data_IF_344509965677
#
_entry.id   IF_344509965677
#
_cell.length_a   1.000
_cell.length_b   1.000
_cell.length_c   1.000
_cell.angle_alpha   90.00
_cell.angle_beta   90.00
_cell.angle_gamma   90.00
#
_symmetry.space_group_name_H-M   'P 1'
#
loop_
_entity.id
_entity.type
_entity.pdbx_description
1 polymer ?
#
# COMPACT_ATOMS: atom_id res chain seq x y z
N UNK A 1 20.91 -30.65 -16.81
CA UNK A 1 19.44 -31.33 -16.45
C UNK A 1 18.26 -30.36 -16.64
N UNK A 2 17.91 -30.17 -17.75
CA UNK A 2 16.47 -29.69 -18.04
C UNK A 2 15.05 -30.06 -17.54
N UNK A 3 14.74 -29.24 -16.79
CA UNK A 3 13.83 -29.72 -15.03
C UNK A 3 12.74 -29.19 -16.66
N UNK A 4 11.68 -30.53 -16.68
CA UNK A 4 10.36 -29.97 -17.80
C UNK A 4 9.92 -28.77 -16.58
N UNK A 5 9.14 -28.01 -17.83
CA UNK A 5 8.53 -27.03 -16.87
C UNK A 5 7.10 -27.32 -16.76
N UNK A 6 6.57 -28.79 -17.09
CA UNK A 6 5.33 -28.49 -15.52
C UNK A 6 5.74 -29.28 -14.54
N UNK A 7 7.29 -29.99 -14.28
CA UNK A 7 7.40 -30.24 -12.68
C UNK A 7 7.67 -29.00 -12.16
N UNK A 8 8.16 -27.76 -13.14
CA UNK A 8 8.42 -26.53 -12.05
C UNK A 8 7.14 -25.60 -11.92
N UNK A 9 6.28 -25.85 -12.63
CA UNK A 9 4.93 -25.23 -12.42
C UNK A 9 4.08 -25.92 -11.17
N UNK A 10 4.06 -27.56 -10.87
CA UNK A 10 3.57 -28.04 -10.24
C UNK A 10 3.68 -27.69 -9.00
N UNK A 11 5.31 -27.27 -8.67
CA UNK A 11 5.83 -27.44 -7.47
C UNK A 11 5.77 -25.72 -6.72
N UNK A 12 5.62 -25.20 -8.01
CA UNK A 12 5.04 -23.50 -7.59
C UNK A 12 3.79 -23.48 -7.41
N UNK A 13 3.12 -24.24 -7.84
CA UNK A 13 1.55 -24.28 -8.12
C UNK A 13 1.73 -24.71 -5.93
N UNK A 14 1.81 -26.00 -6.07
CA UNK A 14 2.06 -26.25 -4.60
C UNK A 14 2.15 -25.36 -3.57
N UNK A 15 3.15 -24.34 -3.51
CA UNK A 15 3.91 -23.50 -2.76
C UNK A 15 2.39 -22.42 -2.85
N UNK A 16 2.12 -21.94 -3.98
CA UNK A 16 1.47 -21.00 -4.16
C UNK A 16 -0.21 -21.45 -3.18
N UNK A 17 -0.54 -22.78 -3.25
CA UNK A 17 -1.57 -22.96 -2.61
C UNK A 17 -1.91 -23.05 -1.12
N UNK A 18 0.00 -23.48 -0.44
CA UNK A 18 0.18 -23.57 0.59
C UNK A 18 0.20 -21.81 1.40
N UNK A 19 0.62 -21.21 0.32
CA UNK A 19 0.34 -19.71 1.14
C UNK A 19 -1.01 -19.36 1.17
N UNK A 20 -1.76 -19.58 0.18
CA UNK A 20 -3.17 -18.96 0.06
C UNK A 20 -3.39 -19.57 1.19
N UNK A 21 -3.61 -20.52 1.50
CA UNK A 21 -4.52 -21.22 2.45
C UNK A 21 -3.80 -21.10 4.00
N UNK A 22 -3.08 -20.57 4.21
CA UNK A 22 -2.11 -19.91 5.37
C UNK A 22 -2.82 -18.37 5.65
N UNK A 23 -2.89 -17.81 4.09
CA UNK A 23 -3.52 -16.60 4.17
C UNK A 23 -5.51 -16.53 4.75
N UNK A 24 -5.98 -17.70 3.95
CA UNK A 24 -7.18 -17.70 4.08
C UNK A 24 -7.92 -18.53 5.80
N UNK A 25 -6.87 -19.39 6.69
CA UNK A 25 -6.74 -19.18 7.94
C UNK A 25 -6.53 -18.49 8.96
N UNK A 26 -5.82 -17.57 8.63
CA UNK A 26 -5.71 -16.25 9.27
C UNK A 26 -6.87 -15.19 8.84
N UNK A 27 -7.43 -15.26 8.00
CA UNK A 27 -8.80 -14.52 7.28
C UNK A 27 -10.06 -15.01 8.38
N UNK A 28 -10.24 -16.25 8.45
CA UNK A 28 -11.19 -16.50 9.28
C UNK A 28 -11.10 -16.77 10.67
N UNK A 29 -9.78 -16.58 11.00
CA UNK A 29 -9.05 -16.47 12.26
C UNK A 29 -9.88 -15.31 12.40
N UNK A 30 -9.72 -14.11 11.96
CA UNK A 30 -9.82 -12.78 12.43
C UNK A 30 -11.29 -12.54 12.53
N UNK A 31 -11.90 -13.16 12.32
CA UNK A 31 -13.71 -13.11 12.07
C UNK A 31 -13.84 -11.63 11.10
N UNK A 32 -12.92 -11.47 9.87
CA UNK A 32 -13.46 -10.70 8.76
C UNK A 32 -13.78 -11.70 7.66
N UNK A 33 -14.07 -12.66 7.82
CA UNK A 33 -14.23 -13.53 6.61
C UNK A 33 -15.82 -13.09 6.23
N UNK A 34 -16.30 -13.18 6.83
CA UNK A 34 -18.34 -12.63 7.01
C UNK A 34 -18.16 -11.37 6.61
N UNK A 35 -16.98 -10.12 6.29
CA UNK A 35 -17.64 -9.10 5.95
C UNK A 35 -16.55 -8.64 4.82
N UNK A 36 -16.62 -9.75 3.60
CA UNK A 36 -15.60 -9.27 2.79
C UNK A 36 -16.61 -9.46 1.43
N UNK A 37 -17.87 -8.72 1.36
CA UNK A 37 -18.80 -8.86 0.07
C UNK A 37 -18.12 -8.21 -0.88
N UNK A 38 -17.42 -7.26 -1.22
CA UNK A 38 -16.44 -7.13 -2.36
C UNK A 38 -15.47 -7.89 -2.54
N UNK A 39 -15.31 -9.19 -1.95
CA UNK A 39 -14.04 -9.77 -2.50
C UNK A 39 -12.76 -9.51 -1.87
N UNK A 40 -11.61 -10.07 -2.63
CA UNK A 40 -10.02 -9.87 -2.25
C UNK A 40 -9.59 -9.22 -3.14
N UNK A 41 -8.76 -8.13 -2.91
CA UNK A 41 -7.57 -7.76 -3.65
C UNK A 41 -6.27 -8.26 -3.79
N UNK A 42 -5.68 -8.69 -4.76
CA UNK A 42 -4.12 -9.24 -4.44
C UNK A 42 -3.63 -8.31 -5.35
N UNK A 43 -2.26 -7.82 -4.78
CA UNK A 43 -1.44 -7.22 -5.66
C UNK A 43 0.26 -7.79 -5.14
N UNK A 44 1.06 -7.68 -6.08
CA UNK A 44 2.40 -8.11 -6.04
C UNK A 44 2.79 -8.35 -7.32
N UNK A 45 3.93 -8.54 -8.05
CA UNK A 45 4.66 -9.68 -8.80
C UNK A 45 4.03 -10.90 -9.32
N UNK A 46 3.75 -11.55 -8.28
CA UNK A 46 3.33 -13.24 -8.13
C UNK A 46 2.09 -13.15 -8.70
N UNK A 47 1.35 -11.99 -8.52
CA UNK A 47 -0.16 -12.14 -9.19
C UNK A 47 -0.23 -12.01 -10.52
N UNK A 48 1.02 -12.05 -11.35
CA UNK A 48 1.07 -12.07 -12.76
C UNK A 48 1.44 -13.44 -13.22
N UNK A 49 1.57 -14.16 -12.65
CA UNK A 49 1.70 -15.69 -12.56
C UNK A 49 0.68 -16.40 -13.50
N UNK A 50 0.68 -17.28 -14.26
CA UNK A 50 -0.60 -17.62 -15.11
C UNK A 50 -0.97 -18.26 -14.22
N UNK A 51 -2.84 -18.41 -14.13
CA UNK A 51 -3.30 -19.11 -13.41
C UNK A 51 -3.67 -18.64 -12.24
N UNK A 52 -2.92 -18.05 -11.37
CA UNK A 52 -3.09 -17.51 -9.80
C UNK A 52 -3.95 -16.90 -9.52
N UNK A 53 -4.91 -16.33 -10.34
CA UNK A 53 -5.96 -15.59 -10.25
C UNK A 53 -7.48 -16.83 -9.48
N UNK A 54 -7.20 -17.60 -10.79
CA UNK A 54 -7.86 -18.60 -10.93
C UNK A 54 -7.59 -19.94 -9.24
N UNK A 55 -6.50 -19.71 -8.88
CA UNK A 55 -6.28 -20.44 -7.65
C UNK A 55 -6.47 -20.18 -6.28
N UNK A 56 -6.68 -18.78 -6.77
CA UNK A 56 -6.54 -17.51 -5.56
C UNK A 56 -8.11 -17.94 -5.06
N UNK A 57 -9.01 -17.52 -6.12
CA UNK A 57 -10.45 -17.91 -5.92
C UNK A 57 -10.57 -19.20 -5.61
N UNK A 58 -10.13 -20.40 -6.34
CA UNK A 58 -10.44 -21.60 -5.56
C UNK A 58 -10.11 -21.52 -4.37
N UNK A 59 -9.52 -20.90 -3.43
CA UNK A 59 -9.17 -21.68 -1.83
C UNK A 59 -9.12 -20.33 -1.22
N UNK A 60 -9.82 -19.23 -2.00
CA UNK A 60 -10.44 -18.50 -0.87
C UNK A 60 -11.71 -18.67 -0.72
N UNK A 61 -12.11 -18.97 -1.99
CA UNK A 61 -13.87 -19.80 -1.85
C UNK A 61 -14.76 -17.90 -2.31
N UNK A 62 -13.64 -16.96 -3.16
CA UNK A 62 -14.39 -15.66 -2.48
C UNK A 62 -13.99 -14.95 -4.13
N UNK A 63 -14.74 -13.92 -4.43
CA UNK A 63 -14.53 -13.06 -5.94
C UNK A 63 -12.74 -12.44 -5.96
N UNK A 64 -11.98 -12.86 -6.47
CA UNK A 64 -10.28 -12.15 -6.41
C UNK A 64 -10.24 -11.43 -7.54
N UNK A 65 -9.46 -10.13 -7.63
CA UNK A 65 -9.13 -9.47 -8.71
C UNK A 65 -7.58 -9.16 -8.22
N UNK A 66 -6.97 -8.63 -9.46
CA UNK A 66 -5.45 -8.45 -9.39
C UNK A 66 -5.68 -6.44 -9.19
N UNK A 67 -5.05 -6.15 -8.11
CA UNK A 67 -4.94 -4.82 -7.80
C UNK A 67 -3.31 -4.16 -8.29
N UNK A 68 -3.59 -3.36 -9.01
CA UNK A 68 -2.27 -2.85 -9.83
C UNK A 68 -2.51 -0.93 -9.11
N UNK A 69 -0.93 -0.39 -8.95
CA UNK A 69 -1.54 0.69 -8.08
C UNK A 69 -1.14 2.01 -9.22
N UNK A 70 -2.11 2.84 -8.87
CA UNK A 70 -2.70 3.81 -9.58
C UNK A 70 -1.30 5.26 -9.32
N UNK A 71 -0.59 5.19 -9.58
CA UNK A 71 0.61 5.97 -9.39
C UNK A 71 1.08 6.78 -10.27
N UNK A 72 0.74 6.30 -11.79
CA UNK A 72 1.95 6.87 -12.56
C UNK A 72 1.04 7.13 -14.15
N UNK A 73 0.37 8.39 -13.94
CA UNK A 73 0.41 9.04 -15.49
C UNK A 73 0.94 9.58 -15.58
N UNK A 74 2.51 10.18 -14.74
CA UNK A 74 3.73 10.12 -15.26
C UNK A 74 5.28 9.34 -15.47
N UNK A 75 4.67 8.21 -15.10
CA UNK A 75 5.77 7.17 -15.80
C UNK A 75 5.35 6.54 -16.93
N UNK A 76 4.28 6.98 -17.64
CA UNK A 76 4.64 6.52 -18.77
C UNK A 76 4.08 5.43 -19.38
N UNK A 77 2.65 4.52 -18.48
CA UNK A 77 2.31 2.92 -18.53
C UNK A 77 3.02 2.34 -17.76
N UNK A 78 3.96 2.23 -17.47
CA UNK A 78 5.17 1.02 -17.08
C UNK A 78 4.98 0.88 -15.63
N UNK A 79 4.37 1.83 -15.08
CA UNK A 79 3.83 1.96 -13.38
C UNK A 79 2.52 1.00 -12.92
N UNK A 80 1.73 0.53 -13.94
CA UNK A 80 0.98 -0.14 -13.53
C UNK A 80 0.53 -1.73 -13.27
N UNK A 81 1.47 -2.28 -13.20
CA UNK A 81 2.03 -3.31 -12.63
C UNK A 81 2.24 -3.48 -11.43
N UNK A 82 0.78 -4.66 -11.03
CA UNK A 82 1.02 -5.13 -9.42
C UNK A 82 2.01 -5.31 -9.07
N UNK A 83 3.23 -5.55 -9.64
CA UNK A 83 4.58 -5.60 -9.14
C UNK A 83 5.42 -4.13 -8.56
N UNK A 84 5.04 -3.11 -8.92
CA UNK A 84 5.16 -2.25 -8.40
C UNK A 84 4.51 -1.45 -7.11
N UNK A 85 3.01 -2.57 -6.28
CA UNK A 85 2.60 -1.96 -5.64
C UNK A 85 3.27 -1.51 -4.52
N UNK A 86 4.26 -2.44 -3.80
CA UNK A 86 4.97 -2.17 -2.73
C UNK A 86 5.76 -0.76 -2.64
N UNK A 87 6.49 -0.58 -3.73
CA UNK A 87 7.21 1.00 -3.89
C UNK A 87 6.34 1.89 -4.22
N UNK A 88 5.14 1.76 -4.91
CA UNK A 88 4.22 2.74 -4.73
C UNK A 88 3.90 3.31 -3.64
N UNK A 89 3.38 2.23 -2.93
CA UNK A 89 2.88 2.39 -1.68
C UNK A 89 4.08 3.46 -0.80
N UNK A 90 5.36 2.89 -0.59
CA UNK A 90 6.57 3.55 -0.20
C UNK A 90 6.91 4.89 -0.48
N UNK A 91 6.99 5.24 -1.48
CA UNK A 91 6.80 6.77 -2.82
C UNK A 91 5.97 7.46 -1.71
N UNK A 92 4.09 7.25 -1.73
CA UNK A 92 3.09 7.47 -1.52
C UNK A 92 3.17 7.95 -0.34
N UNK A 93 3.81 7.29 0.70
CA UNK A 93 3.94 7.21 2.47
C UNK A 93 5.00 8.64 2.69
N UNK A 94 6.58 7.76 2.40
CA UNK A 94 7.23 8.98 1.59
C UNK A 94 7.01 10.66 1.84
N UNK A 95 5.94 10.47 0.64
CA UNK A 95 5.53 12.14 0.15
C UNK A 95 4.59 12.54 1.20
N UNK A 96 3.55 12.00 1.57
CA UNK A 96 2.57 11.84 2.80
C UNK A 96 3.52 12.84 3.84
N UNK A 97 4.44 11.86 4.65
CA UNK A 97 5.54 12.56 5.87
C UNK A 97 5.98 14.08 5.25
N UNK A 98 6.56 13.75 4.16
CA UNK A 98 7.26 15.09 4.12
C UNK A 98 6.22 16.67 3.62
N UNK A 99 4.91 16.29 3.17
CA UNK A 99 3.91 17.32 3.28
C UNK A 99 3.45 17.88 4.84
N UNK A 100 3.52 16.40 5.38
CA UNK A 100 2.94 16.25 7.01
C UNK A 100 4.53 17.96 7.98
N UNK A 101 5.48 17.04 7.73
CA UNK A 101 6.71 17.87 8.02
C UNK A 101 6.78 19.33 7.87
N UNK A 102 6.59 19.89 6.17
CA UNK A 102 6.66 20.87 5.81
C UNK A 102 5.38 21.93 6.41
N UNK A 103 4.00 21.30 7.02
CA UNK A 103 3.10 21.82 7.20
C UNK A 103 3.45 22.07 9.17
N UNK A 104 4.36 21.48 9.86
CA UNK A 104 4.22 21.70 11.32
C UNK A 104 5.43 22.83 11.33
N UNK A 105 6.30 22.30 10.22
CA UNK A 105 7.33 23.70 10.39
C UNK A 105 6.61 25.30 10.08
N UNK A 106 5.70 25.23 9.26
CA UNK A 106 5.08 26.07 8.93
C UNK A 106 4.35 26.73 9.61
N UNK A 107 3.62 25.99 10.91
CA UNK A 107 2.93 26.38 11.87
C UNK A 107 3.76 26.58 12.75
N UNK A 108 4.60 26.20 13.39
CA UNK A 108 5.63 26.84 14.41
C UNK A 108 6.13 28.12 13.73
N UNK A 109 6.85 28.12 12.69
CA UNK A 109 7.20 29.60 12.31
C UNK A 109 6.27 30.37 12.61
N UNK A 110 4.58 30.68 11.87
CA UNK A 110 4.23 31.42 12.21
C UNK A 110 3.21 31.27 13.39
N UNK A 111 3.72 30.80 14.47
CA UNK A 111 3.37 30.73 15.64
C UNK A 111 4.55 31.62 16.54
N UNK A 112 5.99 31.46 16.13
CA UNK A 112 6.84 32.35 16.50
C UNK A 112 6.59 33.91 15.90
N UNK A 113 6.40 34.07 14.67
CA UNK A 113 6.51 35.43 14.22
C UNK A 113 4.98 36.15 14.93
N UNK A 114 4.20 35.31 14.91
CA UNK A 114 2.58 36.21 16.06
C UNK A 114 3.30 36.66 17.75
N UNK A 115 4.10 35.87 18.12
CA UNK A 115 4.37 35.74 19.56
C UNK A 115 5.41 36.81 19.09
N UNK A 116 6.59 37.14 18.76
CA UNK A 116 7.15 38.15 18.57
C UNK A 116 6.96 39.37 18.61
N UNK A 117 5.85 39.54 17.25
CA UNK A 117 5.46 40.61 17.38
C UNK A 117 4.18 41.57 18.01
N UNK A 118 3.63 39.97 18.98
CA UNK A 118 3.08 40.77 19.98
C UNK A 118 3.67 41.13 21.53
N UNK A 119 4.90 40.69 21.49
CA UNK A 119 6.04 41.21 22.79
C UNK A 119 5.96 42.42 22.09
N UNK A 120 6.47 42.54 21.18
CA UNK A 120 7.46 43.77 20.37
C UNK A 120 6.40 44.84 21.03
N UNK A 121 5.10 44.72 20.37
CA UNK A 121 3.89 46.03 20.06
C UNK A 121 3.19 46.08 21.90
N UNK A 122 3.79 45.20 22.94
CA UNK A 122 2.82 45.43 24.22
C UNK A 122 4.69 46.55 24.60
N UNK A 123 5.52 46.00 24.93
CA UNK A 123 6.78 46.31 25.02
C UNK A 123 6.66 48.26 24.61
N UNK A 124 6.31 47.93 23.08
CA UNK A 124 6.02 49.88 22.65
C UNK A 124 4.92 50.31 23.14
N UNK A 125 3.98 49.61 23.66
CA UNK A 125 2.46 50.90 24.00
C UNK A 125 2.61 50.49 25.87
N UNK A 126 3.43 49.87 26.47
CA UNK A 126 3.66 50.04 27.70
C UNK A 126 4.36 50.82 28.02
N UNK A 127 5.42 51.57 27.38
CA UNK A 127 5.81 52.35 27.80
C UNK A 127 6.06 54.33 27.49
N UNK A 128 5.10 54.47 27.54
CA UNK A 128 4.31 55.89 27.00
C UNK A 128 2.94 56.19 27.88
#
# INVERSE_FOLDING_TARGET
EVIAQEKLAEVVQARLEEILSFVKERLQSSKFDQMIPAGIVLTGGVTQTEGFLKLAEDVFEHNCRIGAPDIVASLGGAGNSPAWSVVAGLLKEAAHIEQKGRHSEEKGQKRLRKGFFSTIKHWFIGNY
#
